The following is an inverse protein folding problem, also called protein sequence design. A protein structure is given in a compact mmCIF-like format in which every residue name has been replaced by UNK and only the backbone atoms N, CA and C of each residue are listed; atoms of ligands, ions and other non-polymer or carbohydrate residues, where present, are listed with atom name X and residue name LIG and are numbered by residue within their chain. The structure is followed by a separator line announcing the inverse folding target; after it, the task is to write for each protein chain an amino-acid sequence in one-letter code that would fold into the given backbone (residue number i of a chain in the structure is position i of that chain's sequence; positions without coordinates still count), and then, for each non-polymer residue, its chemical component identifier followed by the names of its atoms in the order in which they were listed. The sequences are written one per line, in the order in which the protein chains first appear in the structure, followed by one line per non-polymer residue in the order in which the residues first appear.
data_IF_099491756471
#
_entry.id   IF_099491756471
#
_cell.length_a   1.000
_cell.length_b   1.000
_cell.length_c   1.000
_cell.angle_alpha   90.00
_cell.angle_beta   90.00
_cell.angle_gamma   90.00
#
_symmetry.space_group_name_H-M   'P 1'
#
loop_
_entity.id
_entity.type
_entity.pdbx_description
1 polymer ?
#
# COMPACT_ATOMS: atom_id res chain seq x y z
N UNK A 1 35.76 -75.30 -13.77
CA UNK A 1 35.44 -76.21 -13.37
C UNK A 1 34.93 -76.44 -12.00
N UNK A 2 34.27 -76.79 -11.70
CA UNK A 2 33.22 -77.47 -11.83
C UNK A 2 31.41 -77.31 -11.25
N UNK A 3 29.85 -77.50 -11.39
CA UNK A 3 29.42 -78.13 -11.17
C UNK A 3 28.90 -77.88 -10.03
N UNK A 4 27.32 -76.79 -9.25
CA UNK A 4 26.11 -76.81 -9.59
C UNK A 4 25.24 -77.48 -8.80
N UNK A 5 24.37 -77.11 -8.03
CA UNK A 5 22.35 -77.74 -7.75
C UNK A 5 22.22 -78.68 -6.56
N UNK A 6 21.23 -77.48 -5.77
CA UNK A 6 20.01 -77.65 -5.36
C UNK A 6 20.17 -78.59 -4.06
N UNK A 7 19.07 -77.91 -2.53
CA UNK A 7 18.10 -78.26 -2.15
C UNK A 7 17.73 -80.03 -1.05
N UNK A 8 17.43 -79.65 -0.26
CA UNK A 8 16.34 -79.97 0.24
C UNK A 8 15.54 -79.38 1.50
N UNK A 9 14.19 -79.53 1.56
CA UNK A 9 13.45 -79.36 2.17
C UNK A 9 12.18 -79.82 3.52
N UNK A 10 12.38 -80.05 4.67
CA UNK A 10 11.47 -80.47 5.56
C UNK A 10 11.81 -79.25 6.71
N UNK A 11 10.73 -79.38 7.97
CA UNK A 11 9.50 -79.78 7.81
C UNK A 11 8.13 -78.53 8.69
N UNK A 12 6.90 -78.69 8.55
CA UNK A 12 6.17 -77.78 8.98
C UNK A 12 5.21 -78.60 10.34
N UNK A 13 5.13 -77.86 11.61
CA UNK A 13 4.00 -78.55 12.47
C UNK A 13 2.83 -76.90 12.58
N UNK A 14 1.97 -76.90 12.33
CA UNK A 14 1.32 -75.57 13.35
C UNK A 14 0.43 -75.84 14.72
N UNK A 15 -0.09 -74.72 15.20
CA UNK A 15 -1.00 -74.13 15.23
C UNK A 15 -1.24 -73.27 16.23
N UNK A 16 -1.93 -72.12 16.91
CA UNK A 16 -2.92 -71.76 16.08
C UNK A 16 -2.37 -70.04 16.11
N UNK A 17 -2.93 -69.01 15.88
CA UNK A 17 -4.33 -68.38 15.50
C UNK A 17 -4.10 -67.10 14.70
N UNK A 18 -4.83 -66.73 14.30
CA UNK A 18 -5.38 -64.97 13.88
C UNK A 18 -5.77 -63.89 14.78
N UNK A 19 -4.83 -62.88 14.26
CA UNK A 19 -5.15 -61.41 13.98
C UNK A 19 -4.80 -60.82 12.47
N UNK A 20 -6.10 -60.47 11.82
CA UNK A 20 -6.08 -59.82 10.72
C UNK A 20 -5.82 -57.97 10.52
N UNK A 21 -4.53 -57.80 9.93
CA UNK A 21 -4.86 -56.56 9.75
C UNK A 21 -4.59 -56.33 8.10
N UNK A 22 -5.38 -55.41 7.34
CA UNK A 22 -5.05 -55.75 6.00
C UNK A 22 -3.51 -54.90 5.26
N UNK A 23 -3.08 -54.97 4.30
CA UNK A 23 -1.89 -54.45 3.76
C UNK A 23 -2.05 -52.71 3.68
N UNK A 24 -1.02 -52.43 4.06
CA UNK A 24 -0.68 -51.30 4.12
C UNK A 24 -0.82 -50.69 2.49
N UNK A 25 -0.95 -49.98 2.17
CA UNK A 25 -1.03 -49.28 0.77
C UNK A 25 0.49 -48.95 0.86
N UNK A 26 1.30 -48.97 -0.32
CA UNK A 26 2.33 -48.18 -0.31
C UNK A 26 1.96 -46.45 -1.08
N UNK A 27 2.43 -45.53 0.09
CA UNK A 27 2.23 -44.57 -0.29
C UNK A 27 2.97 -44.07 -1.47
N UNK A 28 2.78 -44.19 -2.53
CA UNK A 28 3.52 -42.88 -3.63
C UNK A 28 3.69 -42.05 -3.50
N UNK A 29 5.47 -41.48 -3.61
CA UNK A 29 5.47 -40.07 -3.55
C UNK A 29 4.65 -39.16 -4.04
N UNK A 30 4.30 -37.75 -4.37
CA UNK A 30 3.34 -36.92 -4.22
C UNK A 30 3.72 -36.44 -5.99
N UNK A 31 2.97 -37.43 -7.05
CA UNK A 31 2.90 -36.59 -8.65
C UNK A 31 3.53 -35.14 -8.68
N UNK A 32 4.59 -34.99 -8.87
CA UNK A 32 4.93 -33.85 -9.63
C UNK A 32 3.75 -33.27 -11.08
N UNK A 33 2.73 -32.30 -10.80
CA UNK A 33 2.22 -32.39 -11.40
C UNK A 33 2.73 -31.55 -13.18
N UNK A 34 2.65 -32.65 -13.96
CA UNK A 34 3.55 -32.41 -15.06
C UNK A 34 2.65 -31.99 -15.85
N UNK A 35 2.65 -29.78 -16.10
CA UNK A 35 2.84 -29.48 -17.63
C UNK A 35 2.52 -30.03 -18.65
N UNK A 36 1.66 -30.82 -18.78
CA UNK A 36 1.45 -31.24 -20.11
C UNK A 36 2.06 -30.59 -21.32
N UNK A 37 2.86 -30.43 -22.59
CA UNK A 37 3.02 -29.79 -23.49
C UNK A 37 1.82 -29.84 -24.13
N UNK A 38 1.66 -28.40 -24.20
CA UNK A 38 0.75 -28.34 -25.56
C UNK A 38 1.76 -28.17 -27.00
N UNK A 39 1.06 -29.41 -27.18
CA UNK A 39 2.01 -29.36 -28.82
C UNK A 39 1.67 -27.59 -29.85
N UNK A 40 3.03 -27.80 -29.83
CA UNK A 40 2.47 -26.66 -30.84
C UNK A 40 2.40 -26.81 -32.67
N UNK A 41 0.78 -27.25 -32.41
CA UNK A 41 0.45 -27.72 -34.21
C UNK A 41 -0.24 -26.31 -34.56
N UNK A 42 0.56 -25.34 -35.19
CA UNK A 42 -0.25 -24.62 -36.49
C UNK A 42 -1.40 -23.99 -36.39
N UNK A 43 -1.91 -23.27 -35.71
CA UNK A 43 -3.58 -23.35 -35.89
C UNK A 43 -3.54 -22.48 -34.55
N UNK A 44 -2.88 -21.07 -34.01
CA UNK A 44 -3.07 -20.39 -32.98
C UNK A 44 -4.46 -19.66 -33.47
N UNK A 45 -5.47 -19.71 -33.80
CA UNK A 45 -6.37 -18.74 -33.97
C UNK A 45 -6.67 -17.83 -33.02
N UNK A 46 -6.38 -16.30 -33.38
CA UNK A 46 -6.37 -15.64 -32.50
C UNK A 46 -7.15 -14.89 -31.23
N UNK A 47 -7.10 -15.97 -30.37
CA UNK A 47 -8.21 -15.59 -29.19
C UNK A 47 -7.67 -14.39 -28.38
N UNK A 48 -8.54 -13.44 -28.89
CA UNK A 48 -8.77 -12.44 -28.62
C UNK A 48 -7.92 -11.81 -27.23
N UNK A 49 -7.19 -10.97 -26.47
CA UNK A 49 -6.56 -10.47 -25.50
C UNK A 49 -6.67 -8.96 -25.12
N UNK A 50 -7.56 -8.79 -24.50
CA UNK A 50 -8.45 -7.56 -24.12
C UNK A 50 -7.53 -7.03 -22.99
N UNK A 51 -7.04 -5.90 -22.69
CA UNK A 51 -6.74 -5.40 -22.11
C UNK A 51 -7.17 -3.91 -21.74
N UNK A 52 -7.76 -4.07 -20.72
CA UNK A 52 -8.75 -3.04 -20.46
C UNK A 52 -8.11 -1.77 -19.15
N UNK A 53 -7.58 -0.94 -19.90
CA UNK A 53 -6.85 0.28 -19.35
C UNK A 53 -6.49 1.37 -20.04
N UNK A 54 -6.90 2.56 -19.11
CA UNK A 54 -5.85 3.44 -20.01
C UNK A 54 -4.24 3.48 -20.30
N UNK A 55 -4.09 4.20 -21.56
CA UNK A 55 -2.75 4.05 -21.36
C UNK A 55 -1.31 4.48 -20.13
N UNK A 56 -1.04 3.61 -19.37
CA UNK A 56 -0.82 3.74 -18.29
C UNK A 56 0.62 3.04 -18.10
N UNK A 57 1.54 3.53 -17.60
CA UNK A 57 2.92 2.73 -16.81
C UNK A 57 2.59 0.99 -16.51
N UNK A 58 1.89 0.92 -15.95
CA UNK A 58 1.28 -0.53 -15.55
C UNK A 58 0.46 -1.44 -16.92
N UNK A 59 -0.24 -0.41 -17.27
CA UNK A 59 -1.11 -1.51 -18.50
C UNK A 59 0.96 -1.82 -19.72
N UNK A 60 1.74 -0.80 -19.51
CA UNK A 60 3.03 -0.99 -20.57
C UNK A 60 3.41 -1.89 -19.94
N UNK A 61 3.91 -2.61 -19.31
CA UNK A 61 4.39 -3.54 -18.67
C UNK A 61 4.20 -4.74 -19.56
N UNK A 62 2.76 -4.96 -19.76
CA UNK A 62 2.05 -6.04 -20.30
C UNK A 62 2.24 -5.84 -21.94
N UNK A 63 2.19 -4.97 -21.88
CA UNK A 63 2.34 -4.92 -23.78
C UNK A 63 3.65 -4.63 -24.61
N UNK A 64 4.98 -4.36 -23.41
CA UNK A 64 6.03 -4.17 -23.90
C UNK A 64 6.65 -5.62 -23.68
N UNK A 65 6.28 -6.74 -22.91
CA UNK A 65 6.00 -8.06 -22.39
C UNK A 65 5.58 -8.72 -23.73
N UNK A 66 4.55 -8.31 -24.17
CA UNK A 66 3.71 -8.60 -25.40
C UNK A 66 4.66 -8.87 -26.56
N UNK A 67 5.02 -7.48 -26.85
CA UNK A 67 6.08 -6.79 -27.88
C UNK A 67 7.59 -7.89 -28.13
N UNK A 68 8.34 -8.28 -26.77
CA UNK A 68 9.49 -8.95 -26.76
C UNK A 68 8.81 -10.87 -26.82
N UNK A 69 7.74 -10.90 -26.99
CA UNK A 69 7.25 -11.81 -26.63
C UNK A 69 6.44 -12.66 -27.89
N UNK A 70 6.50 -11.37 -28.60
CA UNK A 70 5.73 -11.94 -30.01
C UNK A 70 3.69 -11.99 -30.27
N UNK A 71 3.69 -11.91 -29.06
CA UNK A 71 2.45 -12.07 -28.55
C UNK A 71 1.22 -10.80 -28.80
N UNK A 72 0.06 -10.76 -29.24
CA UNK A 72 -0.75 -9.73 -29.94
C UNK A 72 -1.55 -9.45 -28.25
N UNK A 73 -1.59 -8.66 -27.79
CA UNK A 73 -2.55 -7.96 -26.86
C UNK A 73 -3.43 -7.03 -27.66
N UNK A 74 -4.45 -6.79 -27.34
CA UNK A 74 -5.17 -5.53 -27.50
C UNK A 74 -5.96 -4.61 -26.54
N UNK A 75 -5.66 -3.04 -26.46
CA UNK A 75 -6.42 -2.51 -25.73
C UNK A 75 -7.60 -2.00 -25.76
N UNK A 76 -8.52 -2.45 -24.71
CA UNK A 76 -10.18 -1.80 -25.00
C UNK A 76 -9.90 -0.68 -25.27
N UNK A 77 -10.49 -1.03 -26.83
CA UNK A 77 -11.46 0.42 -27.20
C UNK A 77 -12.45 1.38 -26.64
N UNK A 78 -12.42 2.49 -26.28
CA UNK A 78 -13.53 3.39 -25.94
C UNK A 78 -13.63 3.00 -23.81
N UNK A 79 -12.19 2.76 -23.51
CA UNK A 79 -12.29 2.90 -21.74
C UNK A 79 -12.07 3.89 -21.47
N UNK A 80 -12.81 4.02 -20.49
CA UNK A 80 -12.94 5.60 -20.09
C UNK A 80 -12.57 5.29 -18.46
N UNK A 81 -11.53 6.02 -17.53
CA UNK A 81 -11.41 6.00 -16.32
C UNK A 81 -12.26 6.70 -15.84
N UNK A 82 -13.00 5.90 -14.80
CA UNK A 82 -13.77 6.63 -13.76
C UNK A 82 -15.49 6.02 -14.11
N UNK A 83 -15.19 5.24 -15.26
CA UNK A 83 -16.84 5.29 -15.81
C UNK A 83 -16.72 3.64 -16.16
N UNK A 84 -16.05 3.21 -17.01
CA UNK A 84 -16.13 1.88 -17.47
C UNK A 84 -15.66 1.17 -16.43
N UNK A 85 -14.49 1.44 -15.24
CA UNK A 85 -14.08 0.71 -14.27
C UNK A 85 -15.49 0.55 -12.76
N UNK A 86 -16.20 1.16 -12.81
CA UNK A 86 -17.39 0.85 -12.51
C UNK A 86 -18.51 0.62 -12.74
N UNK A 87 -18.55 -0.70 -13.94
CA UNK A 87 -19.70 -1.45 -14.31
C UNK A 87 -19.86 -2.15 -13.52
N UNK A 88 -20.87 -3.16 -13.44
CA UNK A 88 -20.91 -4.40 -13.12
C UNK A 88 -19.92 -5.24 -13.50
N UNK A 89 -19.92 -4.96 -14.79
CA UNK A 89 -18.87 -5.97 -16.11
C UNK A 89 -17.58 -5.76 -15.77
N UNK A 90 -17.10 -4.49 -15.00
CA UNK A 90 -15.37 -4.21 -14.55
C UNK A 90 -15.57 -5.49 -13.48
N UNK A 91 -16.51 -4.44 -12.37
CA UNK A 91 -15.77 -5.27 -11.71
C UNK A 91 -16.66 -6.87 -10.75
N UNK A 92 -16.86 -7.18 -11.70
CA UNK A 92 -16.61 -8.76 -11.47
C UNK A 92 -15.16 -9.53 -12.26
N UNK A 93 -14.41 -8.59 -13.15
CA UNK A 93 -13.38 -9.46 -13.99
C UNK A 93 -11.98 -8.78 -12.94
N UNK A 94 -12.38 -7.33 -11.83
CA UNK A 94 -11.51 -6.86 -10.86
C UNK A 94 -12.67 -6.30 -9.63
N UNK A 95 -12.82 -7.06 -8.53
CA UNK A 95 -13.16 -6.94 -7.59
C UNK A 95 -13.64 -5.58 -7.04
N UNK A 96 -11.65 -5.29 -6.86
CA UNK A 96 -11.26 -3.67 -6.51
C UNK A 96 -11.79 -2.39 -7.67
N UNK A 97 -11.90 -2.33 -9.00
CA UNK A 97 -12.16 -1.79 -9.87
C UNK A 97 -10.73 -0.94 -10.54
N UNK A 98 -9.82 -1.70 -10.16
CA UNK A 98 -8.62 -1.20 -10.59
C UNK A 98 -8.37 -1.50 -11.99
N UNK A 99 -7.33 -0.87 -12.66
CA UNK A 99 -6.38 -1.00 -14.07
C UNK A 99 -5.63 -1.13 -13.78
N UNK A 100 -4.71 -1.86 -14.66
CA UNK A 100 -5.26 -2.81 -15.77
C UNK A 100 -5.75 -4.01 -15.23
N UNK A 101 -6.70 -4.82 -16.47
CA UNK A 101 -6.93 -6.14 -16.44
C UNK A 101 -7.10 -6.54 -17.81
N UNK A 102 -6.83 -7.90 -17.97
CA UNK A 102 -5.86 -8.77 -18.94
C UNK A 102 -7.69 -9.35 -19.16
N UNK A 103 -8.39 -9.42 -19.91
CA UNK A 103 -9.33 -10.53 -20.38
C UNK A 103 -8.87 -11.72 -21.41
N UNK A 104 -9.23 -12.96 -20.87
CA UNK A 104 -8.64 -13.88 -21.72
C UNK A 104 -9.54 -14.91 -22.18
N UNK A 105 -9.83 -15.83 -23.09
CA UNK A 105 -10.61 -17.05 -22.87
C UNK A 105 -11.14 -17.94 -21.55
N UNK A 106 -10.13 -18.21 -20.97
CA UNK A 106 -10.44 -19.19 -19.87
C UNK A 106 -10.48 -18.15 -18.40
N UNK A 107 -10.75 -16.22 -18.53
CA UNK A 107 -11.20 -15.88 -17.20
C UNK A 107 -10.06 -14.61 -17.39
N UNK A 108 -9.93 -13.79 -16.40
CA UNK A 108 -9.60 -12.12 -16.39
C UNK A 108 -8.27 -13.01 -15.64
N UNK A 109 -7.34 -11.92 -15.52
CA UNK A 109 -6.50 -11.60 -14.79
C UNK A 109 -5.88 -9.96 -14.08
N UNK A 110 -5.93 -9.91 -13.19
CA UNK A 110 -5.91 -8.45 -12.87
C UNK A 110 -4.67 -8.69 -11.77
N UNK A 111 -3.87 -7.30 -11.21
CA UNK A 111 -2.48 -6.97 -10.78
C UNK A 111 -1.94 -6.91 -12.14
N UNK A 112 -0.95 -5.97 -12.07
CA UNK A 112 0.00 -5.48 -13.52
C UNK A 112 0.84 -6.16 -13.72
N UNK A 113 1.54 -6.49 -12.80
CA UNK A 113 2.93 -7.77 -12.61
C UNK A 113 2.30 -8.91 -13.17
N UNK A 114 1.58 -9.39 -12.36
CA UNK A 114 0.44 -11.23 -12.94
C UNK A 114 0.40 -10.91 -14.29
N UNK A 115 0.04 -9.81 -15.00
CA UNK A 115 -0.64 -9.80 -16.04
C UNK A 115 0.65 -9.93 -16.94
N UNK A 116 1.56 -8.95 -16.76
CA UNK A 116 3.14 -8.94 -17.51
C UNK A 116 3.68 -10.47 -17.01
N UNK A 117 3.62 -11.52 -16.01
CA UNK A 117 3.99 -12.70 -16.13
C UNK A 117 2.77 -13.40 -16.87
N UNK A 118 1.80 -13.73 -16.60
CA UNK A 118 0.62 -13.93 -17.84
C UNK A 118 1.03 -14.17 -19.50
N UNK A 119 1.23 -12.91 -19.64
CA UNK A 119 1.68 -12.73 -21.20
C UNK A 119 3.50 -13.21 -21.59
N UNK A 120 4.27 -13.09 -20.28
CA UNK A 120 5.22 -13.66 -20.56
C UNK A 120 5.32 -15.00 -20.64
N UNK A 121 4.22 -15.98 -19.89
CA UNK A 121 4.22 -17.52 -20.18
C UNK A 121 3.38 -17.65 -21.76
N UNK A 122 3.12 -16.76 -22.40
CA UNK A 122 2.12 -17.25 -23.22
C UNK A 122 2.96 -17.87 -24.59
N UNK A 123 4.37 -17.79 -24.72
CA UNK A 123 5.30 -18.28 -25.62
C UNK A 123 6.09 -19.29 -24.74
N UNK A 124 6.27 -20.42 -24.56
CA UNK A 124 7.02 -21.16 -23.40
C UNK A 124 8.52 -20.80 -23.96
N UNK A 125 8.77 -20.70 -24.95
CA UNK A 125 9.97 -20.72 -25.86
C UNK A 125 11.06 -19.03 -25.28
N UNK A 126 10.13 -18.44 -24.79
CA UNK A 126 10.37 -16.55 -24.43
C UNK A 126 11.74 -16.81 -23.04
N UNK A 127 12.41 -16.21 -23.58
CA UNK A 127 13.29 -15.95 -22.12
C UNK A 127 13.34 -15.09 -21.06
N UNK A 128 11.86 -14.34 -20.87
CA UNK A 128 11.82 -12.92 -20.21
C UNK A 128 11.57 -13.64 -18.77
N UNK A 129 11.65 -14.70 -18.26
CA UNK A 129 12.27 -15.59 -16.53
C UNK A 129 13.46 -15.50 -16.49
N UNK A 130 14.61 -15.47 -17.51
CA UNK A 130 15.84 -15.81 -17.48
C UNK A 130 15.84 -17.42 -17.91
N UNK A 131 16.89 -18.00 -17.88
CA UNK A 131 17.05 -19.56 -18.12
C UNK A 131 17.25 -20.60 -17.12
N UNK A 132 17.48 -20.38 -15.97
CA UNK A 132 17.43 -20.99 -14.61
C UNK A 132 16.82 -20.77 -13.54
N UNK A 133 16.61 -21.44 -12.52
CA UNK A 133 15.66 -21.24 -11.20
C UNK A 133 15.78 -19.99 -10.49
N UNK A 134 17.49 -19.68 -10.40
CA UNK A 134 18.25 -18.77 -10.21
C UNK A 134 17.89 -17.40 -10.44
N UNK A 135 17.58 -17.46 -12.12
CA UNK A 135 17.45 -16.54 -12.75
C UNK A 135 15.79 -15.69 -12.19
N UNK A 136 15.07 -17.17 -12.72
CA UNK A 136 13.66 -16.97 -11.84
C UNK A 136 13.74 -16.21 -10.94
N UNK A 137 13.78 -16.96 -9.82
CA UNK A 137 14.31 -15.97 -8.36
C UNK A 137 14.66 -14.51 -8.37
N UNK A 138 15.36 -14.12 -9.05
CA UNK A 138 16.22 -12.94 -9.44
C UNK A 138 14.99 -12.06 -10.17
N UNK A 139 14.20 -12.43 -11.47
CA UNK A 139 13.31 -11.86 -11.77
C UNK A 139 12.43 -11.22 -10.99
N UNK A 140 12.00 -12.44 -10.37
CA UNK A 140 10.42 -12.13 -9.31
C UNK A 140 11.35 -11.42 -8.42
N UNK A 141 12.35 -11.38 -7.52
CA UNK A 141 12.99 -10.50 -6.32
C UNK A 141 13.29 -8.91 -6.91
N UNK A 142 13.97 -8.57 -8.57
CA UNK A 142 13.68 -7.42 -8.86
C UNK A 142 12.36 -6.51 -9.52
N UNK A 143 11.14 -7.51 -9.96
CA UNK A 143 9.77 -7.13 -10.15
C UNK A 143 9.47 -6.66 -8.79
N UNK A 144 9.27 -7.17 -7.83
CA UNK A 144 8.87 -6.57 -6.51
C UNK A 144 9.58 -6.00 -5.66
N UNK A 145 10.84 -5.75 -5.62
CA UNK A 145 12.00 -4.52 -5.34
C UNK A 145 11.38 -3.35 -6.07
N UNK A 146 11.16 -3.48 -7.45
CA UNK A 146 10.65 -2.67 -8.44
C UNK A 146 9.37 -1.83 -8.10
N UNK A 147 8.49 -2.58 -7.35
CA UNK A 147 7.05 -2.18 -6.98
C UNK A 147 6.94 -1.24 -5.15
N UNK A 148 7.98 -2.14 -4.75
CA UNK A 148 8.39 -1.83 -3.22
C UNK A 148 9.03 -0.44 -2.80
N UNK A 149 9.93 -0.89 -4.04
CA UNK A 149 10.82 0.14 -3.08
C UNK A 149 11.24 1.01 -4.25
N UNK A 150 10.81 1.18 -5.39
CA UNK A 150 10.87 2.14 -6.82
C UNK A 150 9.42 2.85 -6.67
N UNK A 151 8.33 2.11 -7.33
CA UNK A 151 7.35 2.72 -7.55
C UNK A 151 6.35 3.24 -6.81
N UNK A 152 6.68 2.64 -5.36
CA UNK A 152 5.91 3.23 -3.81
C UNK A 152 6.15 4.57 -3.84
N UNK A 153 7.51 4.78 -3.08
CA UNK A 153 8.28 6.08 -3.39
C UNK A 153 7.95 6.98 -4.29
N UNK A 154 8.17 6.40 -5.72
CA UNK A 154 7.88 7.74 -6.30
C UNK A 154 6.55 8.01 -6.30
N UNK A 155 5.59 7.36 -6.36
CA UNK A 155 4.32 7.63 -5.96
C UNK A 155 4.10 8.73 -4.86
N UNK A 156 4.45 7.96 -3.72
CA UNK A 156 4.83 8.54 -2.28
C UNK A 156 5.27 10.11 -2.46
N UNK A 157 6.15 10.30 -3.08
CA UNK A 157 6.51 12.27 -3.89
C UNK A 157 5.75 12.70 -4.69
N UNK A 158 5.62 11.99 -6.17
CA UNK A 158 4.79 12.80 -6.48
C UNK A 158 2.80 13.02 -6.69
N UNK A 159 2.56 11.84 -5.64
CA UNK A 159 1.03 11.70 -5.80
C UNK A 159 0.59 13.36 -5.09
N UNK A 160 1.16 13.72 -3.69
CA UNK A 160 1.37 14.61 -2.83
C UNK A 160 1.15 16.07 -3.62
N UNK A 161 2.23 15.83 -4.23
CA UNK A 161 2.46 16.91 -5.25
C UNK A 161 1.14 17.59 -6.59
N UNK A 162 0.56 16.03 -6.82
CA UNK A 162 -0.06 16.34 -7.69
C UNK A 162 -1.67 16.58 -7.28
N UNK A 163 -1.63 16.55 -5.95
CA UNK A 163 -2.73 17.36 -5.32
C UNK A 163 -4.01 15.34 -5.11
N UNK A 164 -3.22 14.65 -5.76
CA UNK A 164 -3.96 12.79 -5.22
C UNK A 164 -4.47 12.40 -3.74
N UNK A 165 -3.03 13.10 -2.88
CA UNK A 165 -3.10 12.72 -2.06
C UNK A 165 -2.73 13.46 -0.62
N UNK A 166 -2.74 14.12 0.53
CA UNK A 166 -2.24 15.35 1.02
C UNK A 166 -1.00 15.26 1.41
N UNK A 167 -0.57 16.97 0.71
CA UNK A 167 0.89 16.82 1.13
C UNK A 167 1.47 17.01 2.17
N UNK A 168 2.26 16.56 2.84
CA UNK A 168 3.08 16.55 4.33
C UNK A 168 4.58 16.54 3.71
N UNK A 169 5.33 17.72 3.94
CA UNK A 169 6.81 17.92 3.77
C UNK A 169 7.77 16.58 4.26
N UNK A 170 7.35 16.45 5.23
CA UNK A 170 8.36 15.16 6.27
C UNK A 170 7.69 14.02 5.37
N UNK A 171 6.89 13.73 5.22
CA UNK A 171 6.33 12.37 3.97
C UNK A 171 6.76 12.10 2.93
N UNK A 172 6.71 13.44 2.15
CA UNK A 172 7.74 13.54 0.81
C UNK A 172 9.35 13.42 1.46
N UNK A 173 9.61 14.13 2.23
CA UNK A 173 11.48 13.67 2.49
C UNK A 173 11.86 12.35 2.65
N UNK A 174 10.78 11.64 3.43
CA UNK A 174 11.18 9.99 3.66
C UNK A 174 11.10 9.31 2.54
N UNK A 175 9.93 9.69 1.44
CA UNK A 175 9.72 9.27 0.57
C UNK A 175 10.92 9.27 -0.72
N UNK A 176 11.77 10.52 -0.62
CA UNK A 176 12.77 11.04 -1.34
C UNK A 176 13.50 9.41 -0.93
N UNK A 177 13.79 9.98 0.65
CA UNK A 177 15.52 9.72 0.79
C UNK A 177 14.54 7.65 0.76
N UNK A 178 14.04 7.33 1.09
CA UNK A 178 13.49 5.92 0.65
C UNK A 178 14.09 5.52 -0.94
N UNK A 179 13.33 6.15 -1.96
CA UNK A 179 13.79 6.45 -3.17
C UNK A 179 15.27 6.39 -3.60
N UNK A 180 16.02 7.48 -2.97
CA UNK A 180 17.24 7.62 -2.65
C UNK A 180 17.94 6.19 -2.41
N UNK A 181 17.55 5.64 -1.43
CA UNK A 181 18.46 4.43 -1.11
C UNK A 181 18.08 3.48 -1.92
N UNK A 182 16.92 2.71 -2.41
CA UNK A 182 16.79 2.08 -3.78
C UNK A 182 17.43 2.34 -4.79
N UNK A 183 17.33 3.61 -5.51
CA UNK A 183 18.19 3.94 -6.22
C UNK A 183 19.92 3.66 -6.27
N UNK A 184 20.08 4.00 -4.83
CA UNK A 184 21.66 3.46 -4.75
C UNK A 184 21.77 2.21 -4.68
N UNK A 185 21.09 1.49 -4.24
CA UNK A 185 21.27 -0.42 -4.55
C UNK A 185 21.15 -0.75 -5.83
N UNK A 186 20.43 -0.36 -6.79
CA UNK A 186 20.36 -0.45 -7.90
C UNK A 186 20.93 -0.18 -9.00
N UNK A 187 21.82 1.27 -8.70
CA UNK A 187 23.06 2.20 -9.38
C UNK A 187 24.20 0.94 -8.93
N UNK A 188 24.16 0.58 -8.00
CA UNK A 188 25.62 -0.62 -7.43
C UNK A 188 25.56 -1.82 -8.15
N UNK A 189 23.98 -2.41 -8.30
CA UNK A 189 23.94 -3.94 -8.81
C UNK A 189 24.16 -3.31 -10.34
N UNK A 190 23.77 -2.25 -11.15
CA UNK A 190 23.51 -1.54 -12.51
C UNK A 190 25.66 -1.37 -12.67
N UNK A 191 26.77 -1.38 -11.88
CA UNK A 191 27.49 -0.97 -12.02
C UNK A 191 28.61 -2.04 -13.10
N UNK A 192 27.84 -3.34 -12.95
CA UNK A 192 28.75 -4.46 -13.36
C UNK A 192 27.80 -5.04 -14.72
N UNK A 193 26.27 -4.59 -14.20
CA UNK A 193 25.42 -5.28 -15.50
C UNK A 193 24.39 -4.24 -16.13
N UNK A 194 24.32 -4.73 -17.55
CA UNK A 194 23.45 -3.94 -18.28
C UNK A 194 22.19 -4.26 -18.50
N UNK A 195 21.66 -5.27 -17.73
CA UNK A 195 20.29 -5.30 -17.54
C UNK A 195 19.90 -6.26 -16.02
N UNK A 196 18.99 -6.46 -15.42
CA UNK A 196 19.04 -6.72 -13.93
C UNK A 196 19.08 -8.31 -14.20
N UNK A 197 18.43 -9.23 -14.51
CA UNK A 197 18.96 -10.83 -14.70
C UNK A 197 19.90 -11.29 -15.58
N UNK A 198 20.99 -11.89 -15.95
CA UNK A 198 21.71 -12.60 -17.01
C UNK A 198 22.35 -11.12 -18.42
N UNK A 199 21.85 -11.72 -19.03
CA UNK A 199 22.33 -10.98 -20.03
C UNK A 199 21.92 -10.33 -21.09
N UNK A 200 20.10 -10.45 -20.93
CA UNK A 200 19.04 -9.83 -21.85
C UNK A 200 18.43 -9.20 -21.13
N UNK A 201 17.15 -8.99 -21.68
CA UNK A 201 15.69 -7.91 -20.84
C UNK A 201 14.98 -9.30 -20.68
N UNK A 202 14.55 -8.72 -18.99
CA UNK A 202 13.37 -10.09 -18.52
C UNK A 202 12.35 -9.55 -18.26
N UNK A 203 11.26 -9.74 -17.19
CA UNK A 203 10.38 -9.45 -17.00
C UNK A 203 10.89 -8.02 -15.19
N UNK A 204 11.72 -8.60 -14.97
CA UNK A 204 12.89 -7.91 -14.07
C UNK A 204 12.66 -6.05 -14.90
N UNK A 205 13.52 -6.12 -15.77
CA UNK A 205 14.02 -4.78 -16.64
C UNK A 205 12.39 -3.97 -17.07
N UNK A 206 11.58 -4.85 -17.88
CA UNK A 206 10.64 -4.41 -18.49
C UNK A 206 9.49 -3.77 -17.31
N UNK A 207 9.22 -4.23 -16.07
CA UNK A 207 8.37 -3.41 -15.16
C UNK A 207 9.64 -2.47 -14.14
N UNK A 208 10.58 -2.98 -14.66
CA UNK A 208 11.73 -1.73 -13.78
C UNK A 208 11.39 -0.28 -14.23
N UNK A 209 12.00 -0.32 -15.97
CA UNK A 209 11.99 0.80 -16.95
C UNK A 209 10.39 0.94 -16.94
N UNK A 210 9.23 0.29 -16.80
CA UNK A 210 8.18 1.41 -16.77
C UNK A 210 8.31 1.81 -15.63
N UNK A 211 8.08 1.73 -14.26
CA UNK A 211 8.04 2.65 -13.05
C UNK A 211 9.43 3.68 -13.23
N UNK A 212 10.39 3.18 -13.55
CA UNK A 212 11.64 4.78 -13.66
C UNK A 212 11.11 5.65 -14.65
N UNK A 213 10.54 5.08 -15.42
CA UNK A 213 10.54 5.85 -16.96
C UNK A 213 8.90 6.99 -16.62
N UNK A 214 7.86 6.52 -15.70
CA UNK A 214 6.79 7.37 -15.53
C UNK A 214 7.47 8.10 -14.51
N UNK A 215 8.86 7.86 -13.44
CA UNK A 215 9.21 8.61 -12.28
C UNK A 215 9.97 9.68 -12.94
N UNK A 216 10.98 9.48 -14.30
CA UNK A 216 12.30 10.45 -15.17
C UNK A 216 10.89 11.47 -16.13
N UNK A 217 9.87 10.86 -16.43
CA UNK A 217 9.01 11.78 -17.19
C UNK A 217 8.19 12.77 -16.42
N UNK A 218 8.08 12.89 -14.83
CA UNK A 218 7.02 13.75 -14.29
C UNK A 218 7.86 14.11 -12.81
N UNK A 219 8.91 13.72 -12.87
CA UNK A 219 9.34 14.41 -11.37
C UNK A 219 11.08 13.69 -11.23
N UNK A 220 11.79 13.31 -11.60
CA UNK A 220 12.80 12.79 -11.23
C UNK A 220 13.86 13.41 -12.09
N UNK A 221 14.00 14.63 -11.82
CA UNK A 221 14.97 16.33 -12.49
C UNK A 221 16.82 15.51 -12.56
N UNK A 222 16.85 15.92 -13.48
CA UNK A 222 18.56 15.42 -14.42
C UNK A 222 19.56 16.30 -12.91
N UNK A 223 19.15 16.56 -11.92
CA UNK A 223 19.50 17.38 -10.62
C UNK A 223 19.98 15.89 -9.91
N UNK A 224 18.73 15.13 -9.55
CA UNK A 224 18.37 14.20 -8.90
C UNK A 224 18.62 12.74 -9.29
N UNK A 225 18.60 12.65 -10.39
CA UNK A 225 19.36 11.51 -11.11
C UNK A 225 21.08 11.49 -11.52
N UNK A 226 21.36 12.63 -11.56
CA UNK A 226 22.67 12.68 -11.79
C UNK A 226 23.42 11.82 -10.47
N UNK A 227 23.17 12.04 -9.22
CA UNK A 227 23.37 10.67 -8.08
C UNK A 227 23.91 9.39 -8.48
N UNK A 228 22.93 8.55 -9.63
CA UNK A 228 22.45 7.74 -9.79
C UNK A 228 23.04 7.19 -11.42
N UNK A 229 24.25 7.36 -11.54
CA UNK A 229 25.02 7.04 -13.43
C UNK A 229 24.54 6.18 -14.25
N UNK A 230 24.39 4.80 -13.09
CA UNK A 230 24.14 3.79 -13.89
C UNK A 230 22.80 3.48 -13.68
N UNK A 231 21.83 4.16 -13.16
CA UNK A 231 20.65 3.80 -13.35
C UNK A 231 20.35 5.10 -14.62
N UNK A 232 20.32 6.02 -14.64
CA UNK A 232 20.50 6.80 -15.70
C UNK A 232 21.02 6.16 -17.15
N UNK A 233 21.79 5.43 -17.27
CA UNK A 233 22.72 4.64 -18.34
C UNK A 233 21.82 3.37 -18.84
N UNK A 234 21.36 3.02 -17.33
CA UNK A 234 20.49 2.00 -17.78
C UNK A 234 18.66 1.95 -18.55
N UNK A 235 18.44 3.03 -17.92
CA UNK A 235 16.97 3.53 -18.59
C UNK A 235 17.33 3.94 -19.48
N UNK A 236 18.03 4.79 -20.33
CA UNK A 236 18.11 5.62 -21.83
C UNK A 236 18.75 4.50 -22.36
N UNK A 237 19.28 3.56 -21.94
CA UNK A 237 19.90 1.69 -23.19
C UNK A 237 18.27 1.21 -23.28
N UNK A 238 17.49 1.10 -22.53
CA UNK A 238 16.02 0.21 -22.34
C UNK A 238 15.17 1.20 -23.07
N UNK A 239 14.52 2.53 -22.85
CA UNK A 239 13.48 3.23 -23.26
C UNK A 239 13.80 3.03 -24.59
N UNK A 240 14.90 3.36 -25.13
CA UNK A 240 15.41 3.28 -26.58
C UNK A 240 14.74 2.23 -27.90
N UNK A 241 15.36 0.99 -26.36
CA UNK A 241 14.88 -0.05 -27.64
C UNK A 241 13.65 -0.19 -28.06
N UNK A 242 13.57 -0.93 -29.54
CA UNK A 242 12.15 -1.17 -30.46
C UNK A 242 10.85 -1.06 -29.83
N UNK A 243 11.18 -1.92 -28.85
CA UNK A 243 10.41 -2.88 -28.13
C UNK A 243 9.75 -1.69 -26.74
N UNK A 244 10.17 -1.50 -26.18
CA UNK A 244 10.00 -0.13 -25.26
C UNK A 244 9.76 0.83 -25.97
N UNK A 245 9.95 1.55 -26.81
CA UNK A 245 9.82 2.62 -27.86
C UNK A 245 8.47 2.69 -28.66
N UNK A 246 8.21 1.85 -29.07
CA UNK A 246 6.88 1.15 -29.36
C UNK A 246 5.61 1.52 -28.75
N UNK A 247 5.93 1.50 -27.19
CA UNK A 247 4.93 1.10 -26.45
C UNK A 247 5.24 2.98 -25.28
N UNK A 248 6.54 2.88 -25.29
CA UNK A 248 6.87 4.80 -24.34
C UNK A 248 6.43 5.53 -25.25
N UNK A 249 6.73 5.33 -26.33
CA UNK A 249 7.22 6.80 -27.29
C UNK A 249 8.14 7.14 -26.98
N UNK A 250 8.73 8.08 -27.23
CA UNK A 250 9.54 9.09 -26.60
C UNK A 250 9.62 9.89 -25.29
N UNK A 251 10.72 9.18 -24.77
CA UNK A 251 10.87 9.37 -22.81
C UNK A 251 11.74 10.59 -23.20
N UNK A 252 10.90 12.05 -22.29
CA UNK A 252 11.58 13.04 -21.87
C UNK A 252 11.94 13.05 -20.65
N UNK A 253 12.74 13.61 -19.88
CA UNK A 253 13.10 13.73 -18.86
C UNK A 253 12.42 14.86 -18.20
N UNK A 254 11.79 14.90 -16.61
CA UNK A 254 11.43 16.60 -16.02
C UNK A 254 12.52 17.07 -15.90
N UNK A 255 12.09 18.46 -16.20
CA UNK A 255 12.61 18.96 -15.88
C UNK A 255 13.16 20.01 -15.04
N UNK A 256 11.87 19.77 -13.73
CA UNK A 256 11.51 20.30 -12.78
C UNK A 256 10.71 19.74 -12.03
N UNK A 257 10.79 18.97 -10.24
CA UNK A 257 10.03 18.59 -9.81
C UNK A 257 8.02 19.65 -9.68
N UNK A 258 7.43 18.74 -10.08
CA UNK A 258 5.73 19.61 -9.79
C UNK A 258 5.86 20.13 -8.74
N UNK A 259 5.15 21.60 -8.98
CA UNK A 259 4.90 22.45 -7.89
C UNK A 259 4.01 21.74 -6.86
N UNK A 260 3.70 22.20 -5.66
CA UNK A 260 2.47 21.28 -4.68
C UNK A 260 0.93 22.26 -4.99
N UNK A 261 0.60 21.18 -5.60
CA UNK A 261 -0.90 21.97 -6.18
C UNK A 261 -1.72 22.52 -4.75
N UNK A 262 -1.31 23.76 -4.92
CA UNK A 262 -2.50 24.51 -4.05
C UNK A 262 -3.78 24.30 -4.21
N UNK A 263 -4.31 24.38 -3.17
CA UNK A 263 -6.20 23.97 -3.08
C UNK A 263 -6.82 24.94 -3.34
N UNK A 264 -7.14 25.38 -4.64
CA UNK A 264 -8.82 25.49 -5.68
C UNK A 264 -9.19 24.38 -5.52
N UNK A 265 -10.26 24.82 -5.14
CA UNK A 265 -11.63 23.64 -5.63
C UNK A 265 -11.71 23.22 -6.96
N UNK A 266 -11.75 22.44 -6.80
CA UNK A 266 -12.01 21.84 -8.64
C UNK A 266 -12.96 22.49 -8.72
N UNK A 267 -13.08 23.08 -10.11
CA UNK A 267 -14.61 23.76 -10.39
C UNK A 267 -14.77 22.51 -11.63
N UNK A 268 -15.61 21.69 -11.62
CA UNK A 268 -16.23 20.62 -12.53
C UNK A 268 -16.69 21.45 -13.74
N UNK A 269 -16.02 21.26 -15.13
CA UNK A 269 -16.49 22.12 -16.01
C UNK A 269 -17.67 21.56 -16.54
N UNK A 270 -18.46 21.82 -16.08
CA UNK A 270 -20.01 21.38 -16.50
C UNK A 270 -19.94 21.51 -18.11
N UNK A 271 -20.67 20.35 -19.14
CA UNK A 271 -20.46 20.60 -20.03
C UNK A 271 -22.16 21.28 -20.61
N UNK A 272 -22.01 22.56 -21.27
CA UNK A 272 -23.37 23.02 -21.25
C UNK A 272 -24.16 22.30 -21.90
N UNK A 273 -25.90 22.14 -21.31
CA UNK A 273 -26.77 21.63 -22.15
C UNK A 273 -27.66 22.69 -22.29
N UNK A 274 -28.83 22.75 -23.75
CA UNK A 274 -29.02 23.99 -24.40
C UNK A 274 -30.40 24.24 -23.53
N UNK A 275 -30.26 25.59 -23.79
CA UNK A 275 -31.64 26.16 -23.74
C UNK A 275 -33.23 24.98 -24.19
N UNK A 276 -34.46 25.47 -23.75
CA UNK A 276 -35.79 24.42 -23.78
C UNK A 276 -36.45 25.80 -23.17
N UNK A 277 -37.84 26.38 -23.52
CA UNK A 277 -38.32 27.28 -23.26
C UNK A 277 -39.45 27.14 -22.04
N UNK A 278 -39.88 28.52 -21.49
CA UNK A 278 -41.41 28.72 -20.59
C UNK A 278 -42.61 28.82 -20.84
N UNK A 279 -43.56 27.79 -20.80
CA UNK A 279 -44.10 28.86 -19.58
C UNK A 279 -45.59 27.73 -19.02
N UNK A 280 -46.43 28.20 -18.14
CA UNK A 280 -46.43 28.86 -16.92
C UNK A 280 -47.11 27.76 -16.07
N UNK A 281 -47.17 28.27 -14.43
CA UNK A 281 -48.25 27.79 -13.21
C UNK A 281 -49.07 27.19 -13.72
N UNK A 282 -49.57 26.25 -11.87
CA UNK A 282 -51.13 26.27 -11.69
C UNK A 282 -50.10 25.33 -10.17
N UNK A 283 -51.47 25.54 -9.38
CA UNK A 283 -51.40 25.64 -8.04
C UNK A 283 -52.03 24.64 -7.08
N UNK A 284 -52.16 24.56 -5.34
CA UNK A 284 -52.87 23.86 -4.81
C UNK A 284 -52.47 22.28 -4.24
N UNK A 285 -52.29 22.14 -3.21
CA UNK A 285 -52.72 20.78 -2.83
C UNK A 285 -53.56 20.10 -2.69
N UNK A 286 -54.44 18.59 -2.01
CA UNK A 286 -54.23 17.93 -0.99
C UNK A 286 -53.97 16.37 -0.82
N UNK A 287 -53.86 15.60 0.01
CA UNK A 287 -53.48 14.60 0.62
C UNK A 287 -54.22 12.86 0.02
N UNK A 288 -53.56 12.04 0.00
CA UNK A 288 -53.83 11.05 0.54
C UNK A 288 -52.80 10.07 0.23
N UNK A 289 -52.94 8.63 0.62
CA UNK A 289 -51.88 7.60 1.40
C UNK A 289 -51.59 6.66 0.35
N UNK A 290 -50.55 6.03 0.05
CA UNK A 290 -49.81 4.87 0.27
C UNK A 290 -50.68 3.94 -1.07
N UNK A 291 -49.73 2.57 -1.12
CA UNK A 291 -48.21 2.21 -1.56
C UNK A 291 -47.88 1.74 -2.62
N UNK A 292 -46.65 2.13 -3.85
CA UNK A 292 -45.85 1.52 -4.46
C UNK A 292 -44.71 2.40 -5.06
N UNK A 293 -44.00 1.33 -5.36
CA UNK A 293 -43.38 1.96 -6.91
C UNK A 293 -42.36 3.10 -7.41
N UNK A 294 -40.83 3.03 -7.16
CA UNK A 294 -39.81 3.93 -7.42
C UNK A 294 -39.83 5.34 -7.82
N UNK A 295 -39.24 5.45 -7.63
CA UNK A 295 -38.12 7.25 -7.44
C UNK A 295 -36.92 7.56 -7.13
N UNK A 296 -35.83 7.89 -7.81
CA UNK A 296 -34.61 8.03 -7.44
C UNK A 296 -34.20 8.90 -6.34
N UNK A 297 -33.42 7.81 -5.48
CA UNK A 297 -32.60 8.89 -4.55
C UNK A 297 -31.54 9.76 -5.37
N UNK A 298 -31.76 11.16 -4.84
CA UNK A 298 -30.80 11.79 -5.11
C UNK A 298 -29.23 11.66 -4.29
N UNK A 299 -28.49 12.09 -4.63
CA UNK A 299 -26.70 11.06 -4.35
C UNK A 299 -26.41 11.01 -3.09
N UNK A 300 -26.78 10.27 -2.41
CA UNK A 300 -26.69 10.16 -1.01
C UNK A 300 -24.96 10.61 -0.46
N UNK A 301 -24.82 11.42 0.20
CA UNK A 301 -23.34 12.11 0.49
C UNK A 301 -22.61 10.91 1.35
N UNK A 302 -20.89 10.99 1.08
CA UNK A 302 -20.26 9.69 1.87
C UNK A 302 -20.74 9.90 2.95
N UNK A 303 -20.59 8.35 3.82
CA UNK A 303 -20.86 8.23 4.96
C UNK A 303 -20.24 9.29 6.14
N UNK A 304 -20.45 10.24 6.80
CA UNK A 304 -19.95 10.96 7.38
C UNK A 304 -20.01 10.12 8.30
N UNK A 305 -17.76 10.36 8.86
CA UNK A 305 -17.13 9.66 10.36
C UNK A 305 -18.32 10.24 11.38
N UNK A 306 -18.89 8.86 12.59
CA UNK A 306 -19.63 8.99 13.92
C UNK A 306 -19.32 10.40 14.62
N UNK A 307 -18.28 10.61 14.61
CA UNK A 307 -17.23 11.31 15.13
C UNK A 307 -17.33 13.20 14.62
N UNK A 308 -17.88 12.97 13.53
CA UNK A 308 -18.79 14.39 12.48
C UNK A 308 -20.39 14.76 12.90
N UNK A 309 -20.40 13.82 13.16
CA UNK A 309 -22.41 13.82 14.08
C UNK A 309 -22.08 14.39 15.63
N UNK A 310 -21.08 14.44 16.33
CA UNK A 310 -20.90 14.79 17.89
C UNK A 310 -21.11 15.92 18.03
N UNK A 311 -22.47 16.61 19.11
CA UNK A 311 -22.16 18.02 19.03
C UNK A 311 -21.33 18.87 19.22
N UNK A 312 -20.63 20.06 19.00
CA UNK A 312 -19.88 21.06 19.13
C UNK A 312 -18.87 21.28 20.09
N UNK A 313 -17.95 21.09 20.36
CA UNK A 313 -16.97 20.95 21.40
C UNK A 313 -16.61 22.74 21.30
N UNK A 314 -16.53 23.04 22.91
CA UNK A 314 -15.74 24.10 23.47
C UNK A 314 -14.52 24.36 22.37
N UNK A 315 -13.92 23.14 23.00
CA UNK A 315 -12.54 22.33 22.42
C UNK A 315 -12.47 22.51 20.65
N UNK A 316 -11.50 23.81 20.30
CA UNK A 316 -11.06 23.25 18.57
C UNK A 316 -9.77 22.53 18.33
N UNK A 317 -9.72 21.46 18.03
CA UNK A 317 -8.68 20.96 18.48
C UNK A 317 -7.34 21.28 16.84
N UNK A 318 -7.97 21.77 16.07
CA UNK A 318 -6.90 22.75 15.36
C UNK A 318 -6.52 23.73 15.79
N UNK A 319 -6.72 24.72 16.65
CA UNK A 319 -6.50 25.71 17.83
C UNK A 319 -5.66 25.13 19.03
N UNK A 320 -6.03 23.95 19.42
CA UNK A 320 -4.86 23.33 20.13
C UNK A 320 -3.94 22.73 19.88
N UNK A 321 -3.70 22.64 18.36
CA UNK A 321 -2.61 21.65 18.54
C UNK A 321 -1.27 23.01 17.15
N UNK A 322 -2.22 23.72 16.92
CA UNK A 322 -1.62 24.78 16.70
C UNK A 322 -0.94 25.84 18.00
N UNK A 323 -1.40 25.86 18.85
CA UNK A 323 -0.95 26.54 19.72
C UNK A 323 0.33 25.82 20.45
N UNK A 324 0.19 23.92 20.52
CA UNK A 324 1.07 23.44 20.96
C UNK A 324 2.28 23.47 19.92
N UNK A 325 1.95 23.53 18.89
CA UNK A 325 3.31 23.45 17.77
C UNK A 325 4.00 24.94 17.52
N UNK A 326 3.58 26.06 17.60
CA UNK A 326 3.92 27.56 18.03
C UNK A 326 4.27 27.36 19.36
N UNK A 327 4.48 27.24 20.90
CA UNK A 327 5.33 27.01 21.65
C UNK A 327 6.65 26.48 21.85
N UNK A 328 7.40 27.06 21.90
CA UNK A 328 9.26 26.78 21.96
C UNK A 328 9.71 27.18 23.20
N UNK A 329 9.21 27.98 23.93
CA UNK A 329 9.79 27.78 25.51
C UNK A 329 8.59 28.11 26.14
N UNK A 330 8.40 28.24 27.75
CA UNK A 330 7.97 27.99 28.25
C UNK A 330 6.33 27.11 28.37
N UNK A 331 6.80 25.77 28.23
CA UNK A 331 5.44 25.24 27.43
C UNK A 331 4.73 24.77 28.75
N UNK A 332 5.08 24.44 29.85
CA UNK A 332 3.91 24.79 30.96
C UNK A 332 2.84 25.82 30.92
N UNK A 333 3.68 27.15 30.92
CA UNK A 333 3.04 28.73 31.16
C UNK A 333 1.96 29.04 30.15
N UNK A 334 2.34 28.43 28.92
CA UNK A 334 1.71 28.66 27.82
C UNK A 334 0.79 27.08 26.85
N UNK A 335 1.12 26.62 26.56
CA UNK A 335 1.16 25.15 26.20
C UNK A 335 -0.03 23.96 26.89
N UNK A 336 0.43 24.05 28.20
CA UNK A 336 -0.05 23.27 29.12
C UNK A 336 -1.00 24.17 29.84
N UNK A 337 -0.99 25.24 30.18
CA UNK A 337 -2.02 25.98 30.68
C UNK A 337 -2.92 25.87 29.65
N UNK A 338 -2.87 26.70 28.29
CA UNK A 338 -3.90 26.74 27.19
C UNK A 338 -4.57 25.34 26.77
N UNK A 339 -3.93 24.22 27.10
CA UNK A 339 -5.10 23.22 26.81
C UNK A 339 -5.72 22.72 27.76
N UNK A 340 -5.27 23.08 29.14
CA UNK A 340 -6.27 23.35 30.53
C UNK A 340 -6.94 24.21 30.13
N UNK A 341 -7.03 25.36 29.74
CA UNK A 341 -7.96 26.69 29.57
C UNK A 341 -9.38 26.02 28.22
N UNK A 342 -8.52 25.68 27.25
CA UNK A 342 -9.24 25.22 26.44
C UNK A 342 -10.34 23.49 26.71
N UNK A 343 -9.66 22.63 26.88
CA UNK A 343 -10.26 21.23 27.42
C UNK A 343 -11.85 21.16 27.57
N UNK A 344 -12.42 20.64 26.94
CA UNK A 344 -13.83 19.85 27.46
C UNK A 344 -14.18 18.96 27.53
N UNK A 345 -14.51 18.31 28.67
CA UNK A 345 -14.74 16.94 29.15
C UNK A 345 -16.08 16.09 28.41
N UNK A 346 -17.19 17.16 27.78
CA UNK A 346 -18.06 16.67 27.25
C UNK A 346 -17.69 16.61 25.78
N UNK A 347 -16.72 17.11 25.09
CA UNK A 347 -16.41 17.32 23.68
C UNK A 347 -15.25 16.05 23.84
N UNK A 348 -14.18 15.92 24.55
CA UNK A 348 -13.40 15.39 24.49
C UNK A 348 -12.72 14.47 25.39
N UNK A 349 -12.51 13.36 25.70
CA UNK A 349 -11.37 12.05 26.39
C UNK A 349 -9.94 12.46 25.98
N UNK A 350 -9.62 12.00 27.31
CA UNK A 350 -8.22 11.88 27.67
C UNK A 350 -7.87 10.52 28.53
N UNK A 351 -6.56 10.25 27.63
CA UNK A 351 -6.30 8.50 28.13
C UNK A 351 -5.21 8.27 27.79
N UNK A 352 -4.63 7.71 29.40
CA UNK A 352 -3.08 7.24 29.15
C UNK A 352 -3.11 5.81 28.44
N UNK A 353 -1.78 5.14 28.13
CA UNK A 353 -1.79 4.20 27.41
C UNK A 353 -0.41 3.98 27.67
N UNK A 354 -0.44 2.92 28.70
CA UNK A 354 1.32 2.76 28.78
C UNK A 354 1.09 0.72 27.95
N UNK A 355 2.43 0.82 27.26
CA UNK A 355 2.41 -0.37 26.82
C UNK A 355 2.73 -1.93 27.66
N UNK A 356 2.05 -3.18 27.08
CA UNK A 356 1.81 -4.06 28.26
C UNK A 356 3.89 -4.78 28.35
N UNK A 357 4.05 -4.96 26.83
CA UNK A 357 5.38 -5.57 26.77
C UNK A 357 6.86 -5.17 26.66
N UNK A 358 6.77 -4.05 27.89
CA UNK A 358 7.95 -3.04 27.97
C UNK A 358 9.02 -3.80 28.32
N UNK A 359 9.30 -5.54 28.81
CA UNK A 359 10.62 -6.10 29.04
C UNK A 359 10.77 -6.16 27.71
N UNK A 360 10.16 -6.60 26.68
CA UNK A 360 10.66 -6.95 25.54
C UNK A 360 11.42 -5.43 24.56
N UNK A 361 11.40 -4.47 25.31
CA UNK A 361 11.96 -3.24 24.42
C UNK A 361 13.62 -3.18 24.77
N UNK A 362 14.49 -4.32 24.36
CA UNK A 362 15.88 -4.22 24.86
C UNK A 362 16.98 -3.27 23.89
N UNK A 363 16.04 -2.86 22.97
CA UNK A 363 17.23 -2.27 21.81
C UNK A 363 16.13 -0.46 21.25
N UNK A 364 16.89 0.33 21.94
CA UNK A 364 16.17 1.64 21.36
C UNK A 364 16.32 1.68 20.08
N UNK A 365 16.44 1.87 19.49
CA UNK A 365 16.12 2.01 17.83
C UNK A 365 15.11 1.04 17.62
N UNK A 366 15.16 0.06 18.10
CA UNK A 366 13.74 -0.98 18.13
C UNK A 366 12.71 -0.24 18.24
N UNK A 367 12.52 0.08 19.78
CA UNK A 367 11.42 0.31 20.03
C UNK A 367 11.05 1.65 19.58
N UNK A 368 11.96 3.11 19.24
CA UNK A 368 11.61 4.02 18.96
C UNK A 368 11.01 3.81 17.02
N UNK A 369 11.30 2.94 16.54
CA UNK A 369 10.66 2.32 15.24
C UNK A 369 9.18 1.80 15.32
N UNK A 370 8.99 0.88 16.67
CA UNK A 370 8.24 0.23 17.47
C UNK A 370 6.66 1.67 17.01
N UNK A 371 7.54 2.33 18.30
CA UNK A 371 6.42 3.58 18.50
C UNK A 371 5.96 4.44 17.18
N UNK A 372 7.10 4.45 16.32
CA UNK A 372 7.15 5.12 14.96
C UNK A 372 6.06 4.74 14.12
N UNK A 373 5.75 3.14 13.92
CA UNK A 373 4.88 2.57 13.15
C UNK A 373 3.41 2.79 14.07
N UNK A 374 3.43 2.68 15.14
CA UNK A 374 2.01 2.89 16.06
C UNK A 374 1.62 4.67 15.67
N UNK A 375 2.51 5.62 15.57
CA UNK A 375 1.43 6.80 14.84
C UNK A 375 1.63 6.35 13.85
N UNK A 376 2.11 5.81 12.68
CA UNK A 376 1.37 5.88 11.47
C UNK A 376 -0.03 5.09 11.17
N UNK A 377 0.36 3.94 11.91
CA UNK A 377 -1.26 3.42 11.74
C UNK A 377 -2.59 4.38 12.81
N UNK A 378 -1.63 5.11 13.29
CA UNK A 378 -2.59 6.19 14.06
C UNK A 378 -3.43 7.22 13.11
N UNK A 379 -2.89 7.30 11.61
CA UNK A 379 -3.29 8.25 11.10
C UNK A 379 -4.32 8.67 10.36
N UNK A 380 -5.39 7.75 10.08
CA UNK A 380 -6.66 6.91 10.36
C UNK A 380 -7.53 7.96 11.72
N UNK A 381 -7.09 8.35 12.07
CA UNK A 381 -7.59 9.10 13.65
C UNK A 381 -6.86 10.57 14.04
N UNK A 382 -5.83 11.15 12.71
CA UNK A 382 -5.18 12.38 12.31
C UNK A 382 -6.32 13.80 12.95
N UNK A 383 -7.35 13.55 12.24
CA UNK A 383 -8.66 15.09 12.16
C UNK A 383 -8.84 14.53 13.36
N UNK A 384 -9.22 14.16 14.40
CA UNK A 384 -10.04 13.47 15.72
C UNK A 384 -8.96 13.18 16.89
N UNK A 385 -8.01 13.06 16.88
CA UNK A 385 -7.16 13.06 17.94
C UNK A 385 -5.91 13.76 17.92
N UNK A 386 -5.21 13.84 19.04
CA UNK A 386 -4.14 14.43 19.68
C UNK A 386 -3.33 13.15 20.44
N UNK A 387 -1.90 13.23 20.11
CA UNK A 387 -1.36 12.24 21.33
C UNK A 387 -0.01 12.40 21.57
N UNK A 388 0.90 12.00 22.55
CA UNK A 388 2.08 12.20 22.95
C UNK A 388 2.57 10.73 23.47
N UNK A 389 4.03 9.94 22.82
CA UNK A 389 4.24 8.69 23.27
C UNK A 389 5.62 9.05 23.82
N UNK A 390 5.93 8.75 24.83
CA UNK A 390 7.20 8.69 25.37
C UNK A 390 8.13 7.68 25.35
N UNK A 391 8.99 7.57 25.24
CA UNK A 391 10.08 6.36 25.26
C UNK A 391 11.09 6.49 26.75
N UNK A 392 11.02 5.44 27.74
CA UNK A 392 11.71 6.04 28.78
C UNK A 392 12.57 5.04 29.00
N UNK A 393 13.63 5.53 29.96
CA UNK A 393 14.50 4.52 30.41
C UNK A 393 16.36 5.25 29.87
N UNK A 394 17.07 5.39 30.72
CA UNK A 394 18.57 5.48 30.22
C UNK A 394 19.39 3.98 29.51
N UNK A 395 18.64 2.95 30.15
CA UNK A 395 19.18 1.53 29.44
C UNK A 395 18.01 0.61 29.52
N UNK A 396 17.90 -0.45 28.85
CA UNK A 396 16.72 -1.82 28.46
C UNK A 396 16.50 -1.99 29.73
N UNK A 397 14.92 -2.81 29.77
CA UNK A 397 14.17 -2.58 29.23
C UNK A 397 13.52 -1.24 29.20
N UNK A 398 13.15 -0.83 27.83
CA UNK A 398 12.83 0.95 27.55
C UNK A 398 10.84 1.03 27.62
N UNK A 399 10.69 1.43 28.67
CA UNK A 399 9.40 1.88 28.69
C UNK A 399 8.81 2.39 28.01
N UNK A 400 7.47 2.56 27.26
CA UNK A 400 6.48 2.75 26.31
C UNK A 400 5.39 3.50 27.12
N UNK A 401 5.23 4.33 26.98
CA UNK A 401 3.86 5.72 27.73
C UNK A 401 3.70 6.01 26.77
N UNK A 402 1.81 6.46 26.65
CA UNK A 402 1.65 8.05 25.86
C UNK A 402 0.20 8.31 26.87
N UNK A 403 -0.27 9.43 26.03
CA UNK A 403 -1.36 10.13 26.73
C UNK A 403 -1.78 10.75 25.21
N UNK A 404 -3.52 9.99 25.16
CA UNK A 404 -4.40 10.67 24.18
C UNK A 404 -5.35 11.43 24.10
N UNK A 405 -5.49 12.70 23.27
CA UNK A 405 -6.73 13.17 24.03
C UNK A 405 -7.52 12.58 22.25
N UNK A 406 -8.83 12.33 22.34
CA UNK A 406 -10.04 12.04 21.19
C UNK A 406 -11.00 12.76 21.43
N UNK A 407 -11.57 13.40 20.07
CA UNK A 407 -12.94 13.55 19.87
C UNK A 407 -13.85 12.48 20.68
N UNK A 408 -14.80 12.91 21.29
CA UNK A 408 -15.72 12.19 21.87
C UNK A 408 -15.60 11.24 22.79
N UNK A 409 -16.52 11.22 24.10
CA UNK A 409 -16.25 10.33 25.53
C UNK A 409 -15.67 9.46 25.58
N UNK A 410 -15.30 8.83 24.32
CA UNK A 410 -14.83 6.91 24.41
C UNK A 410 -13.72 7.38 23.20
N UNK A 411 -12.86 6.17 23.55
CA UNK A 411 -11.70 5.68 22.78
C UNK A 411 -12.42 5.49 21.32
N UNK A 412 -12.52 6.68 19.99
CA UNK A 412 -12.79 6.02 18.87
C UNK A 412 -13.25 4.37 18.31
N UNK A 413 -14.53 3.56 18.00
CA UNK A 413 -14.67 2.58 17.98
C UNK A 413 -13.60 2.07 16.38
N UNK A 414 -13.67 2.91 15.73
CA UNK A 414 -12.90 2.79 13.96
C UNK A 414 -10.94 2.74 14.40
N UNK A 415 -10.95 3.06 15.53
CA UNK A 415 -9.46 2.99 15.86
C UNK A 415 -9.31 1.86 16.10
N UNK A 416 -9.88 1.53 17.55
CA UNK A 416 -10.03 -0.20 17.44
C UNK A 416 -10.11 -1.25 16.72
N UNK A 417 -11.19 -1.00 15.54
CA UNK A 417 -11.11 -1.95 14.58
C UNK A 417 -9.57 -2.11 13.49
N UNK A 418 -8.99 -0.63 13.22
CA UNK A 418 -8.40 -0.79 11.87
C UNK A 418 -6.95 -0.61 12.98
N UNK A 419 -6.45 -0.01 13.94
CA UNK A 419 -5.17 0.01 14.51
C UNK A 419 -5.07 -1.19 15.85
N UNK A 420 -4.75 -2.66 15.00
CA UNK A 420 -4.47 -3.88 15.97
C UNK A 420 -3.69 -3.31 17.23
N UNK A 421 -2.29 -2.27 17.23
CA UNK A 421 -2.07 -2.02 18.28
C UNK A 421 -2.38 -1.69 19.44
N UNK A 422 -3.98 -1.10 19.54
CA UNK A 422 -4.24 -0.62 20.32
C UNK A 422 -4.50 -1.50 21.31
N UNK A 423 -4.48 -3.31 21.23
CA UNK A 423 -4.62 -4.17 22.11
C UNK A 423 -3.20 -4.43 22.84
N UNK A 424 -2.53 -3.89 22.43
CA UNK A 424 -0.86 -3.83 22.83
C UNK A 424 -0.67 -3.02 23.87
N UNK A 425 -1.59 -1.89 24.23
CA UNK A 425 -1.55 -0.82 25.08
C UNK A 425 -2.51 -1.44 26.19
N UNK A 426 -2.79 -0.74 27.35
CA UNK A 426 -3.38 -1.15 28.41
C UNK A 426 -3.92 0.70 28.42
N UNK A 427 -5.01 0.88 28.12
CA UNK A 427 -5.97 2.40 28.16
C UNK A 427 -6.77 2.96 29.31
N UNK A 428 -6.42 3.50 30.29
CA UNK A 428 -6.62 4.32 31.29
C UNK A 428 -7.32 5.67 30.84
N UNK A 429 -8.96 5.91 30.83
CA UNK A 429 -9.05 7.19 31.11
C UNK A 429 -8.66 8.10 32.10
N UNK A 430 -8.56 9.38 32.05
CA UNK A 430 -7.85 10.25 32.79
C UNK A 430 -8.30 10.88 33.48
N UNK A 431 -8.76 10.76 35.15
CA UNK A 431 -9.34 11.66 36.11
C UNK A 431 -9.00 12.49 35.73
N UNK A 432 -9.73 13.63 35.16
CA UNK A 432 -9.05 15.49 35.08
C UNK A 432 -9.68 15.79 36.73
N UNK A 433 -10.08 15.23 37.51
CA UNK A 433 -10.39 15.92 38.81
C UNK A 433 -9.39 15.18 39.62
N UNK A 434 -8.58 14.26 39.32
CA UNK A 434 -7.53 13.87 40.15
C UNK A 434 -6.03 14.67 39.98
N UNK A 435 -5.68 15.51 40.62
CA UNK A 435 -4.92 17.01 40.16
C UNK A 435 -3.22 15.55 40.40
N UNK A 436 -2.86 14.13 40.66
CA UNK A 436 -2.04 13.37 40.20
C UNK A 436 -1.77 13.03 38.57
N UNK A 437 -2.48 13.14 38.28
CA UNK A 437 -3.27 12.38 36.92
C UNK A 437 -2.88 13.45 35.84
N UNK A 438 -3.61 14.78 36.63
CA UNK A 438 -3.52 15.78 35.72
C UNK A 438 -2.25 16.60 35.42
N UNK A 439 -1.34 16.10 36.70
CA UNK A 439 -0.09 16.45 36.66
C UNK A 439 0.80 15.53 35.48
N UNK A 440 0.64 14.37 35.31
CA UNK A 440 1.21 12.95 35.02
C UNK A 440 0.88 13.45 33.34
N UNK A 441 -0.49 13.61 32.92
CA UNK A 441 -0.84 14.39 32.03
C UNK A 441 -0.14 15.59 31.49
N UNK A 442 -0.37 16.57 32.10
CA UNK A 442 0.67 17.78 31.73
C UNK A 442 2.46 17.67 31.45
N UNK A 443 2.81 16.80 32.39
CA UNK A 443 4.09 16.72 32.39
C UNK A 443 4.25 15.55 30.77
N UNK A 444 3.50 15.20 30.26
CA UNK A 444 3.61 14.54 29.25
C UNK A 444 3.22 15.55 27.50
N UNK A 445 2.56 16.37 28.05
CA UNK A 445 2.31 17.09 27.15
C UNK A 445 4.19 17.96 27.16
N UNK A 446 4.20 18.47 28.01
CA UNK A 446 5.41 19.19 27.83
C UNK A 446 6.89 18.64 27.56
N UNK A 447 7.02 17.27 27.30
CA UNK A 447 8.09 16.33 27.64
C UNK A 447 9.20 16.64 28.86
N UNK A 448 8.48 16.39 29.67
CA UNK A 448 9.03 16.81 31.23
C UNK A 448 10.49 15.70 31.28
N UNK A 449 11.36 15.91 31.63
CA UNK A 449 12.73 15.30 31.78
C UNK A 449 13.28 15.32 33.40
N UNK A 450 13.24 14.47 34.24
CA UNK A 450 13.05 13.06 33.82
C UNK A 450 10.96 13.12 34.22
N UNK A 451 11.10 12.02 33.59
CA UNK A 451 9.53 11.33 33.65
C UNK A 451 9.62 10.35 34.64
N UNK A 452 8.25 10.19 35.29
CA UNK A 452 7.91 9.35 36.06
C UNK A 452 9.20 9.54 37.52
N UNK A 453 10.20 10.38 37.28
CA UNK A 453 11.49 9.97 37.81
C UNK A 453 12.55 9.10 37.19
N UNK A 454 12.18 8.95 35.67
CA UNK A 454 13.06 8.01 34.84
C UNK A 454 13.61 9.05 33.43
N UNK A 455 15.17 8.48 32.83
CA UNK A 455 15.48 9.72 32.35
C UNK A 455 14.64 9.43 30.64
N UNK A 456 14.00 10.25 29.90
CA UNK A 456 13.44 10.75 28.93
C UNK A 456 14.56 10.29 27.36
N UNK A 457 14.15 9.36 26.66
CA UNK A 457 14.83 9.00 25.56
C UNK A 457 14.23 9.61 24.83
N UNK A 458 13.27 10.06 24.01
CA UNK A 458 12.68 10.26 23.44
C UNK A 458 10.84 10.60 23.38
N UNK A 459 10.41 11.69 22.78
CA UNK A 459 8.83 12.00 22.57
C UNK A 459 8.40 12.15 21.75
N UNK A 460 7.44 11.44 20.76
CA UNK A 460 7.28 11.71 19.83
C UNK A 460 5.35 12.31 19.80
N UNK A 461 5.07 13.23 18.87
CA UNK A 461 4.00 14.09 18.69
C UNK A 461 3.35 13.59 17.66
N UNK A 462 2.17 13.37 17.83
CA UNK A 462 0.37 12.72 17.11
C UNK A 462 -0.45 13.90 16.98
N UNK A 463 -0.64 14.64 15.74
CA UNK A 463 -1.31 16.02 15.42
C UNK A 463 -1.41 16.19 14.25
#
# INVERSE_FOLDING_TARGET
MSTVISRHILTQIGTPETTIYPPQETLEAPLFYSVSKFSAASGLLSLLKVLHSSENKNAFKALIAAEFNGVKVELKKDFQMGVSNKTPEFIKMNPIGKIPVLETPDGCVFESNAIARYVARLNADGNLYGSSLIDYGHVEQWMDFSASEIDSNIGGWLYPRLGYRAYIPQAEEVAIANLKRALGALNTHLASNTYLVGHGVTLADIVMVCNLAYGFKTILTKSFTSEFPHVERYIWTLVNQPNFKKVWGEVKQAEAVPAVASKKPAQTKEAAKPKAKEQPKKEVKKEEAKPSEEAEEAPKPKPKNPLDLLPPSKMVLDDWKRLYSNTKSNFREVAVKGFWDMFDPEGYSLWFCDYKYNDENTVSFVTLNKVGGFLQRMDLARKYAFGKMLVIGSEPPFKVKGLWLFRGTEVPQFIIDECYDMELYEWTKVDINDEAQKERASQMIEDAEPFEGEALLDAKCFK
#
